data_IF_005513161052
#
_entry.id   IF_005513161052
#
_cell.length_a   1.000
_cell.length_b   1.000
_cell.length_c   1.000
_cell.angle_alpha   90.00
_cell.angle_beta   90.00
_cell.angle_gamma   90.00
#
_symmetry.space_group_name_H-M   'P 1'
#
loop_
_entity.id
_entity.type
_entity.pdbx_description
1 polymer ?
#
# COMPACT_ATOMS: atom_id res chain seq x y z
N UNK A 1 -17.15 5.73 -44.01
CA UNK A 1 -17.45 4.41 -42.79
C UNK A 1 -18.33 4.84 -42.71
N UNK A 2 -19.39 3.29 -42.29
CA UNK A 2 -20.63 2.97 -41.09
C UNK A 2 -20.20 3.70 -40.11
N UNK A 3 -20.11 4.13 -39.21
CA UNK A 3 -19.94 4.62 -38.02
C UNK A 3 -20.43 3.75 -36.83
N UNK A 4 -19.58 2.81 -36.19
CA UNK A 4 -19.79 1.46 -35.30
C UNK A 4 -20.48 2.17 -34.51
N UNK A 5 -21.67 1.71 -33.39
CA UNK A 5 -22.39 1.90 -32.34
C UNK A 5 -21.28 1.51 -31.59
N UNK A 6 -21.31 2.34 -30.03
CA UNK A 6 -20.55 1.89 -29.16
C UNK A 6 -21.36 2.03 -28.13
N UNK A 7 -21.41 0.70 -27.24
CA UNK A 7 -21.77 0.50 -25.88
C UNK A 7 -20.72 0.29 -24.92
N UNK A 8 -20.60 0.98 -23.40
CA UNK A 8 -19.86 0.42 -22.37
C UNK A 8 -21.18 -0.34 -21.25
N UNK A 9 -20.16 -1.44 -20.74
CA UNK A 9 -20.87 -1.56 -19.47
C UNK A 9 -20.57 -2.52 -18.26
N UNK A 10 -20.36 -2.19 -17.08
CA UNK A 10 -19.81 -3.36 -16.16
C UNK A 10 -20.41 -4.56 -15.55
N UNK A 11 -19.17 -5.09 -15.72
CA UNK A 11 -19.51 -6.99 -15.20
C UNK A 11 -21.03 -6.89 -14.16
N UNK A 12 -21.37 -7.37 -14.39
CA UNK A 12 -23.17 -7.78 -13.24
C UNK A 12 -23.94 -6.91 -14.06
N UNK A 13 -23.48 -6.20 -15.13
CA UNK A 13 -25.00 -4.96 -15.54
C UNK A 13 -25.83 -5.80 -16.70
N UNK A 14 -26.93 -4.87 -16.16
CA UNK A 14 -28.23 -5.34 -17.45
C UNK A 14 -27.58 -4.25 -18.95
N UNK A 15 -27.39 -4.71 -19.62
CA UNK A 15 -27.41 -3.85 -20.99
C UNK A 15 -28.06 -3.95 -22.42
N UNK A 16 -28.60 -3.16 -23.06
CA UNK A 16 -29.14 -3.20 -24.31
C UNK A 16 -28.16 -2.99 -25.62
N UNK A 17 -27.84 -3.72 -26.49
CA UNK A 17 -27.97 -3.37 -27.90
C UNK A 17 -28.51 -2.82 -29.03
N UNK A 18 -28.60 -1.92 -29.29
CA UNK A 18 -29.92 -1.56 -29.94
C UNK A 18 -29.68 -2.06 -31.52
N UNK A 19 -30.71 -2.52 -32.03
CA UNK A 19 -30.77 -2.82 -33.65
C UNK A 19 -31.17 -1.73 -34.65
N UNK A 20 -31.05 -1.75 -35.91
CA UNK A 20 -31.41 -0.78 -37.36
C UNK A 20 -32.93 -0.61 -37.50
N UNK A 21 -33.43 -1.74 -37.15
CA UNK A 21 -35.06 -2.04 -37.99
C UNK A 21 -35.96 -2.35 -36.44
N UNK A 22 -37.00 -1.76 -37.01
CA UNK A 22 -38.32 -2.14 -36.25
C UNK A 22 -39.39 -2.47 -36.94
N UNK A 23 -39.93 -3.85 -36.64
CA UNK A 23 -41.15 -4.11 -36.92
C UNK A 23 -41.88 -3.03 -36.76
N UNK A 24 -42.72 -2.74 -38.05
CA UNK A 24 -43.86 -2.38 -38.15
C UNK A 24 -45.60 -2.76 -37.39
N UNK A 25 -46.28 -1.53 -36.91
CA UNK A 25 -47.05 -2.34 -36.09
C UNK A 25 -48.08 -3.08 -36.84
N UNK A 26 -48.68 -2.88 -37.93
CA UNK A 26 -49.40 -3.69 -39.15
C UNK A 26 -48.58 -5.44 -38.99
N UNK A 27 -47.24 -5.61 -38.77
CA UNK A 27 -46.67 -6.90 -38.78
C UNK A 27 -46.26 -7.51 -37.72
N UNK A 28 -46.45 -8.66 -37.51
CA UNK A 28 -45.53 -9.79 -36.76
C UNK A 28 -43.89 -10.07 -37.19
N UNK A 29 -43.02 -10.83 -35.88
CA UNK A 29 -41.65 -11.13 -36.34
C UNK A 29 -42.02 -12.55 -37.14
N UNK A 30 -43.40 -13.35 -37.12
CA UNK A 30 -43.11 -13.92 -38.11
C UNK A 30 -42.71 -13.55 -39.96
N UNK A 31 -42.71 -12.73 -40.29
CA UNK A 31 -42.20 -12.64 -41.53
C UNK A 31 -40.76 -12.37 -41.77
N UNK A 32 -40.56 -12.07 -40.66
CA UNK A 32 -38.86 -11.78 -40.34
C UNK A 32 -37.53 -13.17 -39.95
N UNK A 33 -36.66 -12.82 -40.60
CA UNK A 33 -35.51 -12.96 -39.94
C UNK A 33 -34.47 -12.17 -39.14
N UNK A 34 -34.19 -12.81 -37.41
CA UNK A 34 -33.50 -11.26 -36.91
C UNK A 34 -32.15 -13.02 -36.46
N UNK A 35 -31.33 -12.02 -36.91
CA UNK A 35 -29.83 -12.81 -36.09
C UNK A 35 -29.16 -11.55 -35.07
N UNK A 36 -28.75 -12.18 -33.94
CA UNK A 36 -27.66 -11.45 -33.34
C UNK A 36 -26.71 -12.35 -33.00
N UNK A 37 -25.48 -11.65 -34.06
CA UNK A 37 -24.59 -12.66 -34.27
C UNK A 37 -22.88 -12.33 -33.26
N UNK A 38 -22.40 -12.71 -32.61
CA UNK A 38 -20.95 -11.65 -31.76
C UNK A 38 -20.20 -12.67 -32.99
N UNK A 39 -18.77 -11.83 -33.30
CA UNK A 39 -17.77 -12.21 -33.57
C UNK A 39 -17.95 -12.53 -34.86
N UNK A 40 -19.09 -12.28 -35.40
CA UNK A 40 -19.72 -13.05 -36.95
C UNK A 40 -19.77 -14.64 -36.70
N UNK A 41 -19.01 -15.13 -36.26
CA UNK A 41 -19.13 -16.47 -36.06
C UNK A 41 -20.14 -17.57 -34.87
N UNK A 42 -20.52 -16.17 -34.14
CA UNK A 42 -21.28 -16.58 -32.30
C UNK A 42 -22.63 -16.16 -32.64
N UNK A 43 -23.52 -17.14 -32.99
CA UNK A 43 -25.32 -16.82 -32.99
C UNK A 43 -25.34 -16.65 -31.49
N UNK A 44 -25.30 -15.66 -30.93
CA UNK A 44 -25.74 -15.06 -29.67
C UNK A 44 -27.34 -15.62 -29.65
N UNK A 45 -28.44 -15.53 -30.16
CA UNK A 45 -29.75 -15.39 -30.24
C UNK A 45 -30.11 -15.65 -32.20
N UNK A 46 -31.32 -16.29 -32.67
CA UNK A 46 -31.92 -16.11 -33.89
C UNK A 46 -33.23 -16.42 -33.76
N UNK A 47 -33.89 -16.07 -34.08
CA UNK A 47 -35.61 -15.43 -34.88
C UNK A 47 -35.49 -16.09 -36.28
N UNK A 48 -36.64 -16.97 -36.07
CA UNK A 48 -37.78 -17.22 -37.67
C UNK A 48 -38.84 -17.72 -37.13
N UNK A 49 -39.71 -17.20 -38.41
CA UNK A 49 -41.58 -17.45 -38.35
C UNK A 49 -42.19 -17.34 -36.98
N UNK A 50 -41.27 -16.07 -36.00
CA UNK A 50 -42.01 -15.71 -34.94
C UNK A 50 -40.95 -16.92 -33.59
N UNK A 51 -40.77 -17.68 -33.78
CA UNK A 51 -39.99 -18.33 -32.63
C UNK A 51 -38.29 -18.27 -32.73
N UNK A 52 -37.65 -18.47 -31.37
CA UNK A 52 -36.52 -18.75 -31.17
C UNK A 52 -36.00 -19.83 -31.68
N UNK A 53 -34.82 -19.88 -32.91
CA UNK A 53 -34.75 -21.15 -33.91
C UNK A 53 -32.90 -21.35 -33.21
N UNK A 54 -32.40 -20.62 -32.47
CA UNK A 54 -31.16 -20.79 -32.04
C UNK A 54 -30.65 -19.95 -30.84
N UNK A 55 -29.90 -20.28 -29.91
CA UNK A 55 -29.23 -19.85 -29.11
C UNK A 55 -28.11 -20.43 -28.36
N UNK A 56 -27.01 -19.75 -28.23
CA UNK A 56 -25.97 -19.94 -27.86
C UNK A 56 -25.98 -20.27 -26.19
N UNK A 57 -25.09 -21.19 -25.67
CA UNK A 57 -25.41 -21.64 -24.50
C UNK A 57 -24.61 -20.82 -23.35
N UNK A 58 -23.74 -20.17 -23.75
CA UNK A 58 -23.28 -19.09 -22.95
C UNK A 58 -24.06 -17.89 -22.64
N UNK A 59 -25.04 -17.60 -23.20
CA UNK A 59 -25.67 -16.60 -23.37
C UNK A 59 -27.82 -17.29 -22.91
N UNK A 60 -27.85 -18.45 -22.52
CA UNK A 60 -28.51 -19.07 -22.06
C UNK A 60 -29.29 -18.63 -20.90
N UNK A 61 -30.45 -18.31 -20.31
CA UNK A 61 -31.05 -17.59 -19.48
C UNK A 61 -30.55 -15.77 -19.16
N UNK A 62 -29.52 -15.84 -20.00
CA UNK A 62 -28.98 -14.02 -19.96
C UNK A 62 -29.39 -13.23 -20.88
N UNK A 63 -29.75 -13.32 -22.39
CA UNK A 63 -30.15 -12.87 -23.21
C UNK A 63 -31.58 -12.45 -23.78
N UNK A 64 -32.34 -12.03 -23.81
CA UNK A 64 -33.88 -11.81 -24.50
C UNK A 64 -33.45 -10.68 -25.56
N UNK A 65 -34.60 -10.55 -26.47
CA UNK A 65 -35.09 -9.52 -27.70
C UNK A 65 -36.34 -9.42 -27.76
N UNK A 66 -36.02 -7.64 -27.57
CA UNK A 66 -37.65 -6.85 -27.93
C UNK A 66 -38.23 -7.40 -29.18
N UNK A 67 -39.33 -7.84 -29.12
CA UNK A 67 -40.11 -8.53 -30.57
C UNK A 67 -40.44 -7.47 -31.67
N UNK A 68 -40.32 -5.87 -31.01
CA UNK A 68 -40.56 -4.86 -31.91
C UNK A 68 -39.31 -4.35 -32.52
N UNK A 69 -38.56 -3.90 -31.51
CA UNK A 69 -37.04 -2.95 -32.00
C UNK A 69 -36.23 -3.90 -31.70
N UNK A 70 -35.90 -5.15 -32.05
CA UNK A 70 -35.31 -6.03 -31.64
C UNK A 70 -33.91 -5.68 -31.16
N UNK A 71 -33.90 -4.89 -29.91
CA UNK A 71 -32.79 -4.61 -29.05
C UNK A 71 -32.53 -6.08 -29.00
N UNK A 72 -31.29 -6.16 -28.11
CA UNK A 72 -31.01 -7.52 -27.38
C UNK A 72 -30.68 -7.01 -25.95
N UNK A 73 -31.03 -7.73 -25.24
CA UNK A 73 -30.44 -6.87 -23.72
C UNK A 73 -29.55 -8.69 -23.19
N UNK A 74 -28.72 -8.12 -22.63
CA UNK A 74 -27.87 -9.09 -21.76
C UNK A 74 -27.56 -8.60 -20.33
N UNK A 75 -27.58 -9.67 -19.96
CA UNK A 75 -27.75 -9.84 -18.45
C UNK A 75 -27.48 -10.79 -17.24
N UNK A 76 -26.51 -11.20 -16.43
CA UNK A 76 -25.53 -10.20 -16.34
C UNK A 76 -24.36 -9.94 -16.69
N UNK A 77 -24.00 -9.50 -17.43
CA UNK A 77 -22.88 -9.16 -18.01
C UNK A 77 -21.33 -9.98 -17.78
N UNK A 78 -20.84 -10.27 -18.27
CA UNK A 78 -19.74 -11.31 -18.40
C UNK A 78 -18.42 -10.40 -19.26
N UNK A 79 -17.15 -10.73 -18.53
CA UNK A 79 -15.84 -9.82 -19.33
C UNK A 79 -16.08 -10.56 -21.05
N UNK A 80 -16.41 -11.80 -21.14
CA UNK A 80 -16.42 -12.99 -22.09
C UNK A 80 -16.96 -12.30 -23.08
N UNK A 81 -18.15 -10.87 -22.56
CA UNK A 81 -19.31 -10.68 -24.04
C UNK A 81 -18.45 -9.05 -24.53
N UNK A 82 -17.32 -8.57 -24.12
CA UNK A 82 -16.71 -7.69 -24.90
C UNK A 82 -16.08 -8.49 -26.71
N UNK A 83 -16.62 -6.92 -27.40
CA UNK A 83 -16.57 -7.80 -28.71
C UNK A 83 -17.49 -6.84 -29.16
N UNK A 84 -17.63 -7.30 -30.50
CA UNK A 84 -18.22 -7.23 -31.63
C UNK A 84 -19.33 -7.98 -31.94
N UNK A 85 -20.63 -7.20 -31.86
CA UNK A 85 -21.87 -7.80 -32.16
C UNK A 85 -22.68 -7.45 -33.53
N UNK A 86 -23.75 -7.87 -34.08
CA UNK A 86 -23.97 -8.03 -35.48
C UNK A 86 -25.61 -8.07 -35.40
N UNK A 87 -26.72 -7.06 -35.65
CA UNK A 87 -27.63 -7.09 -35.81
C UNK A 87 -28.25 -7.76 -37.27
N UNK A 88 -28.39 -8.64 -37.88
CA UNK A 88 -29.27 -8.89 -39.40
C UNK A 88 -30.66 -9.07 -39.10
N UNK A 89 -31.15 -8.49 -39.92
CA UNK A 89 -32.90 -8.84 -40.05
C UNK A 89 -32.67 -9.03 -41.66
N UNK A 90 -33.50 -9.78 -41.88
CA UNK A 90 -33.88 -10.30 -43.03
C UNK A 90 -35.61 -9.93 -43.21
N UNK A 91 -36.48 -9.51 -44.40
CA UNK A 91 -37.76 -9.73 -44.52
C UNK A 91 -37.78 -10.24 -45.63
N UNK A 92 -38.87 -11.52 -45.71
CA UNK A 92 -38.56 -12.08 -47.24
C UNK A 92 -37.68 -12.00 -48.25
N UNK A 93 -36.28 -12.88 -47.17
CA UNK A 93 -35.67 -13.13 -47.80
C UNK A 93 -34.19 -11.87 -47.97
N UNK A 94 -35.10 -10.55 -47.90
CA UNK A 94 -33.90 -9.51 -48.35
C UNK A 94 -33.49 -8.96 -46.95
N UNK A 95 -32.24 -8.82 -46.76
CA UNK A 95 -31.54 -8.15 -45.60
C UNK A 95 -32.17 -6.41 -46.04
N UNK A 96 -32.84 -5.89 -44.56
CA UNK A 96 -33.39 -4.82 -44.24
C UNK A 96 -32.61 -4.17 -43.18
N UNK A 97 -31.80 -4.82 -41.97
CA UNK A 97 -30.64 -4.28 -41.31
C UNK A 97 -29.11 -5.20 -41.41
N UNK A 98 -28.49 -4.72 -41.16
CA UNK A 98 -27.32 -5.15 -41.04
C UNK A 98 -26.40 -3.92 -39.97
N UNK A 99 -26.87 -4.01 -38.66
CA UNK A 99 -25.79 -3.43 -37.56
C UNK A 99 -24.71 -3.45 -36.87
N UNK A 100 -23.86 -2.84 -36.93
CA UNK A 100 -22.57 -3.05 -36.50
C UNK A 100 -22.60 -2.43 -34.55
N UNK A 101 -22.24 -3.43 -33.59
CA UNK A 101 -22.51 -2.96 -32.14
C UNK A 101 -21.07 -3.41 -31.59
N UNK A 102 -20.10 -2.33 -31.01
CA UNK A 102 -18.75 -2.86 -30.18
C UNK A 102 -19.23 -2.43 -28.75
N UNK A 103 -19.14 -3.87 -28.13
CA UNK A 103 -19.47 -3.63 -26.91
C UNK A 103 -18.29 -3.74 -26.38
N UNK A 104 -17.94 -3.10 -25.04
CA UNK A 104 -17.03 -3.02 -24.24
C UNK A 104 -17.57 -3.07 -22.59
N UNK A 105 -16.26 -4.10 -22.34
CA UNK A 105 -16.76 -4.57 -20.91
C UNK A 105 -15.85 -4.06 -20.04
N UNK A 106 -16.13 -3.44 -18.58
CA UNK A 106 -15.10 -3.03 -17.41
C UNK A 106 -16.01 -3.89 -16.58
N UNK A 107 -14.55 -4.22 -15.64
CA UNK A 107 -14.58 -4.40 -14.36
C UNK A 107 -13.82 -3.92 -13.52
N UNK A 108 -14.17 -3.37 -11.83
CA UNK A 108 -13.63 -2.11 -11.56
C UNK A 108 -12.59 -3.28 -10.65
N UNK A 109 -11.50 -2.31 -10.71
CA UNK A 109 -10.36 -2.59 -9.94
C UNK A 109 -10.40 -2.36 -8.53
N UNK A 110 -9.57 -3.36 -7.52
CA UNK A 110 -10.11 -3.47 -6.15
C UNK A 110 -9.08 -1.70 -5.83
N UNK A 111 -9.78 -1.37 -4.27
CA UNK A 111 -8.67 -0.12 -4.16
C UNK A 111 -7.41 -0.34 -4.42
N UNK A 112 -6.62 0.31 -4.45
CA UNK A 112 -5.36 0.14 -4.56
C UNK A 112 -4.39 -0.78 -2.71
N UNK A 113 -3.47 -1.57 -2.79
CA UNK A 113 -3.16 -0.93 -1.12
C UNK A 113 -1.55 -1.04 -1.47
N UNK A 114 -1.02 -0.19 -0.74
CA UNK A 114 0.36 0.45 -0.18
C UNK A 114 0.90 -0.41 0.30
N UNK A 115 2.11 -1.29 0.29
CA UNK A 115 3.10 -1.38 1.28
C UNK A 115 4.16 -1.16 1.40
N UNK A 116 5.34 -1.00 2.08
CA UNK A 116 6.69 -0.44 2.25
C UNK A 116 7.67 -1.55 2.83
N UNK A 117 8.42 -1.98 2.09
CA UNK A 117 9.65 -2.85 2.76
C UNK A 117 10.88 -1.98 2.95
N UNK A 118 11.64 -2.18 3.91
CA UNK A 118 12.35 -1.08 4.42
C UNK A 118 14.20 -2.09 4.42
N UNK A 119 14.75 -1.81 3.79
CA UNK A 119 16.30 -2.77 3.32
C UNK A 119 17.10 -1.81 4.24
N UNK A 120 17.41 -0.89 4.57
CA UNK A 120 18.18 -0.17 5.91
C UNK A 120 18.02 1.01 5.59
N UNK A 121 17.85 1.23 7.45
CA UNK A 121 17.52 2.63 7.48
C UNK A 121 19.08 3.03 8.05
N UNK A 122 19.08 4.31 8.22
CA UNK A 122 20.35 5.47 9.00
C UNK A 122 19.63 6.52 9.15
N UNK A 123 20.75 7.20 9.96
CA UNK A 123 20.47 8.99 10.11
C UNK A 123 20.06 9.41 8.81
N UNK A 124 20.87 9.20 7.92
CA UNK A 124 20.21 10.17 6.63
C UNK A 124 19.63 9.68 5.79
N UNK A 125 19.09 8.91 5.79
CA UNK A 125 17.95 7.98 4.87
C UNK A 125 17.73 6.50 4.86
N UNK A 126 16.58 6.57 4.73
CA UNK A 126 15.91 5.18 5.05
C UNK A 126 15.35 4.39 2.90
N UNK A 127 16.60 3.30 2.80
CA UNK A 127 15.62 2.81 1.44
C UNK A 127 15.04 1.84 1.40
N UNK A 128 14.16 1.52 0.85
CA UNK A 128 13.15 0.82 0.77
C UNK A 128 12.14 0.84 -0.62
N UNK A 129 11.77 -0.36 -0.75
CA UNK A 129 10.69 -0.57 -1.77
C UNK A 129 9.30 -0.17 -1.63
N UNK A 130 8.67 0.73 -1.99
CA UNK A 130 7.26 0.12 -2.14
C UNK A 130 6.30 -0.43 -3.45
N UNK A 131 5.42 -1.10 -2.94
CA UNK A 131 4.62 -2.19 -3.49
C UNK A 131 3.03 -1.76 -3.38
N UNK A 132 2.57 -1.39 -4.95
CA UNK A 132 1.39 -0.80 -4.89
C UNK A 132 0.45 -2.17 -5.82
N UNK A 133 -0.56 -2.70 -5.07
CA UNK A 133 -0.51 -3.72 -6.05
C UNK A 133 -2.59 -3.23 -5.76
N UNK A 134 -3.19 -4.08 -6.65
CA UNK A 134 -4.26 -3.88 -6.85
C UNK A 134 -5.33 -4.57 -8.09
N UNK A 135 -6.40 -5.80 -7.62
CA UNK A 135 -6.89 -6.89 -8.21
C UNK A 135 -8.20 -6.84 -8.96
N UNK A 136 -8.42 -7.81 -9.76
CA UNK A 136 -9.59 -8.61 -9.88
C UNK A 136 -10.47 -7.23 -11.72
N UNK A 137 -9.42 -5.84 -12.06
CA UNK A 137 -10.01 -5.41 -12.82
C UNK A 137 -10.09 -5.92 -14.28
N UNK A 138 -10.37 -5.10 -15.13
CA UNK A 138 -10.83 -5.24 -16.52
C UNK A 138 -11.40 -3.95 -17.41
N UNK A 139 -10.64 -3.16 -17.99
CA UNK A 139 -9.24 -4.34 -19.22
C UNK A 139 -7.82 -3.87 -18.85
N UNK A 140 -6.89 -4.09 -19.20
CA UNK A 140 -5.63 -4.30 -18.95
C UNK A 140 -5.20 -2.47 -18.37
N UNK A 141 -5.26 -2.81 -17.32
CA UNK A 141 -5.05 -0.86 -16.46
C UNK A 141 -3.24 -0.42 -16.71
N UNK A 142 -3.09 0.76 -16.20
CA UNK A 142 -1.90 1.67 -16.15
C UNK A 142 -1.76 1.89 -14.85
N UNK A 143 -0.78 2.02 -14.15
CA UNK A 143 -0.53 2.09 -12.73
C UNK A 143 0.38 4.30 -12.75
N UNK A 144 -0.27 4.66 -12.30
CA UNK A 144 0.38 6.14 -11.84
C UNK A 144 0.61 6.81 -10.84
N UNK A 145 1.35 7.67 -10.46
CA UNK A 145 1.35 7.66 -9.32
C UNK A 145 2.35 9.07 -8.71
N UNK A 146 2.28 9.71 -7.55
CA UNK A 146 3.15 11.24 -7.45
C UNK A 146 3.96 10.85 -5.90
N UNK A 147 4.64 11.59 -5.64
CA UNK A 147 5.68 11.73 -4.74
C UNK A 147 5.42 12.98 -3.97
N UNK A 148 4.81 13.76 -2.94
CA UNK A 148 4.98 14.59 -2.90
C UNK A 148 4.15 15.88 -3.99
N UNK A 149 3.08 15.30 -4.55
CA UNK A 149 2.37 15.66 -5.61
C UNK A 149 3.79 15.54 -7.21
N UNK A 150 4.72 15.23 -6.84
CA UNK A 150 5.86 15.05 -8.21
C UNK A 150 5.44 13.75 -9.04
N UNK A 151 5.00 13.62 -10.15
CA UNK A 151 4.92 12.36 -11.07
C UNK A 151 6.00 11.25 -11.08
N UNK A 152 5.77 10.20 -10.43
CA UNK A 152 6.67 8.97 -10.52
C UNK A 152 6.26 8.02 -11.44
N UNK A 153 7.23 7.16 -11.75
CA UNK A 153 7.10 5.92 -12.90
C UNK A 153 7.07 5.13 -12.28
N UNK A 154 6.32 4.26 -12.13
CA UNK A 154 6.24 2.70 -11.42
C UNK A 154 6.74 1.42 -12.13
N UNK A 155 7.73 0.72 -12.11
CA UNK A 155 7.78 -0.61 -12.22
C UNK A 155 6.87 -1.16 -12.20
N UNK A 156 5.91 -1.26 -13.05
CA UNK A 156 4.70 -1.67 -13.36
C UNK A 156 4.37 -3.39 -14.46
N UNK A 157 4.02 -4.45 -13.32
CA UNK A 157 3.72 -5.57 -13.78
C UNK A 157 2.62 -5.77 -13.68
N UNK A 158 1.44 -6.44 -14.68
CA UNK A 158 0.27 -7.63 -14.59
C UNK A 158 0.37 -8.81 -14.64
N UNK A 159 -0.64 -9.46 -14.31
CA UNK A 159 -0.76 -10.86 -14.52
C UNK A 159 -2.34 -11.33 -14.76
N UNK A 160 -2.76 -12.23 -15.61
CA UNK A 160 -3.89 -12.33 -16.27
C UNK A 160 -3.45 -13.91 -17.00
N UNK A 161 -4.50 -14.28 -17.08
CA UNK A 161 -4.78 -15.87 -17.52
C UNK A 161 -4.79 -15.89 -18.86
N UNK A 162 -5.52 -14.92 -19.83
CA UNK A 162 -5.96 -14.34 -21.01
C UNK A 162 -6.53 -13.15 -21.28
N UNK A 163 -6.26 -12.84 -22.47
CA UNK A 163 -6.89 -10.99 -23.19
C UNK A 163 -8.36 -10.98 -22.65
N UNK A 164 -9.22 -12.22 -22.07
CA UNK A 164 -10.57 -12.06 -21.58
C UNK A 164 -10.54 -12.34 -20.05
N UNK A 165 -9.42 -12.20 -19.51
CA UNK A 165 -9.44 -12.72 -17.84
C UNK A 165 -9.37 -11.49 -17.22
N UNK A 166 -10.16 -11.62 -15.83
CA UNK A 166 -9.37 -10.21 -14.69
C UNK A 166 -7.83 -10.19 -14.53
N UNK A 167 -7.34 -8.77 -14.41
CA UNK A 167 -6.19 -8.38 -14.42
C UNK A 167 -5.71 -8.18 -12.71
N UNK A 168 -4.52 -8.39 -12.24
CA UNK A 168 -3.89 -8.25 -11.56
C UNK A 168 -2.70 -7.28 -11.88
N UNK A 169 -2.65 -6.00 -10.95
CA UNK A 169 -1.66 -4.90 -11.56
C UNK A 169 -1.03 -5.02 -10.40
N UNK A 170 1.02 -4.87 -10.27
CA UNK A 170 1.33 -4.62 -9.21
C UNK A 170 2.35 -3.49 -9.49
N UNK A 171 2.30 -2.03 -9.40
CA UNK A 171 3.92 -1.63 -9.13
C UNK A 171 4.46 -1.57 -7.70
N UNK A 172 5.87 -1.44 -8.42
CA UNK A 172 7.39 -0.94 -7.36
C UNK A 172 7.73 -0.05 -7.84
N UNK A 173 8.44 0.63 -6.82
CA UNK A 173 9.09 1.66 -6.51
C UNK A 173 10.19 1.31 -5.45
N UNK A 174 11.70 1.67 -6.03
CA UNK A 174 12.74 1.47 -4.75
C UNK A 174 12.69 3.35 -4.30
N UNK A 175 13.04 3.81 -3.70
CA UNK A 175 12.82 5.14 -2.92
C UNK A 175 14.06 5.21 -1.52
N UNK A 176 14.59 6.22 -1.59
CA UNK A 176 15.80 6.83 -0.59
C UNK A 176 14.98 8.01 0.05
N UNK A 177 14.69 7.22 1.16
CA UNK A 177 13.66 8.61 2.26
C UNK A 177 14.22 9.06 3.25
N UNK A 178 14.72 10.64 2.79
CA UNK A 178 15.83 11.33 3.96
C UNK A 178 14.63 12.25 4.60
N UNK A 179 13.07 12.36 4.63
CA UNK A 179 11.92 13.15 4.99
C UNK A 179 10.22 12.25 5.16
N UNK A 180 9.78 12.99 5.28
CA UNK A 180 8.44 12.21 4.92
C UNK A 180 7.76 12.95 4.40
N UNK A 181 7.43 11.73 3.32
CA UNK A 181 7.48 11.40 1.70
C UNK A 181 5.66 10.84 1.76
N UNK A 182 5.12 11.32 1.12
CA UNK A 182 3.43 11.26 0.76
C UNK A 182 3.47 10.31 -0.74
N UNK A 183 3.00 9.25 -0.63
CA UNK A 183 3.18 8.62 -1.75
C UNK A 183 1.85 8.34 -2.36
N UNK A 184 1.57 8.57 -3.23
CA UNK A 184 -0.06 8.16 -3.97
C UNK A 184 0.11 7.50 -5.20
N UNK A 185 -0.50 6.45 -5.28
CA UNK A 185 -0.60 5.71 -6.13
C UNK A 185 -2.01 5.36 -6.95
N UNK A 186 -2.26 5.23 -8.09
CA UNK A 186 -3.70 5.10 -9.09
C UNK A 186 -3.09 4.28 -9.86
N UNK A 187 -4.26 3.32 -10.24
CA UNK A 187 -4.45 2.69 -11.30
C UNK A 187 -5.70 3.02 -12.09
N UNK A 188 -5.59 3.29 -13.57
CA UNK A 188 -6.47 4.14 -14.31
C UNK A 188 -6.78 2.64 -15.15
N UNK A 189 -7.93 2.52 -15.79
CA UNK A 189 -8.55 1.81 -16.68
C UNK A 189 -9.43 2.08 -17.30
N UNK A 190 -9.89 2.34 -18.81
CA UNK A 190 -11.11 2.27 -19.86
C UNK A 190 -11.36 4.04 -19.60
N UNK A 191 -11.10 5.21 -18.74
CA UNK A 191 -10.92 6.45 -18.45
C UNK A 191 -11.66 6.27 -17.01
N UNK A 192 -11.55 5.38 -15.80
CA UNK A 192 -11.96 5.21 -14.43
C UNK A 192 -10.19 5.28 -13.87
N UNK A 193 -10.31 5.66 -12.42
CA UNK A 193 -9.15 5.82 -12.13
C UNK A 193 -9.60 5.17 -10.72
N UNK A 194 -9.02 4.43 -10.04
CA UNK A 194 -8.88 4.09 -8.15
C UNK A 194 -7.59 4.36 -7.51
N UNK A 195 -7.82 5.53 -6.69
CA UNK A 195 -6.25 5.50 -5.65
C UNK A 195 -6.27 5.18 -4.27
N UNK A 196 -4.76 5.52 -3.83
CA UNK A 196 -4.80 5.71 -2.36
C UNK A 196 -3.08 6.38 -2.38
N UNK A 197 -3.33 6.60 -0.94
CA UNK A 197 -2.41 7.29 -0.54
C UNK A 197 -1.56 6.83 0.73
N UNK A 198 -0.38 6.61 1.23
CA UNK A 198 0.32 6.70 2.27
C UNK A 198 1.24 7.52 2.52
N UNK A 199 1.16 8.00 3.95
CA UNK A 199 2.45 8.81 4.08
C UNK A 199 3.89 7.86 5.11
N UNK A 200 4.75 8.40 4.82
CA UNK A 200 6.02 7.52 5.19
C UNK A 200 6.89 8.59 5.79
N UNK A 201 6.53 8.08 7.36
CA UNK A 201 7.48 9.24 8.24
C UNK A 201 8.94 8.50 8.26
N UNK A 202 9.75 10.10 8.43
CA UNK A 202 11.21 9.54 8.96
C UNK A 202 11.43 10.07 10.03
N UNK A 203 11.85 8.34 10.60
CA UNK A 203 12.30 8.44 11.90
C UNK A 203 13.54 9.48 12.35
N UNK A 204 13.81 9.82 13.12
CA UNK A 204 15.11 10.59 13.22
C UNK A 204 15.68 10.07 14.44
N UNK A 205 15.97 8.77 14.56
CA UNK A 205 16.36 8.20 15.85
C UNK A 205 17.70 8.24 15.83
N UNK A 206 18.59 9.29 15.78
CA UNK A 206 19.99 9.76 15.47
C UNK A 206 20.47 9.49 17.36
N UNK A 207 20.74 8.75 18.17
CA UNK A 207 21.60 8.73 18.95
C UNK A 207 22.85 9.39 18.52
N UNK A 208 23.23 11.01 18.59
CA UNK A 208 24.38 11.22 18.55
C UNK A 208 25.61 10.90 19.18
N UNK A 209 26.44 9.83 19.04
CA UNK A 209 27.66 9.66 20.39
C UNK A 209 28.02 11.00 21.01
N UNK A 210 28.19 10.63 22.44
CA UNK A 210 28.70 12.46 22.84
C UNK A 210 30.12 12.60 22.45
N UNK A 211 30.54 13.95 21.65
CA UNK A 211 31.29 14.07 21.06
C UNK A 211 32.27 14.17 22.52
N UNK A 212 33.26 13.55 21.98
CA UNK A 212 34.58 13.37 23.31
C UNK A 212 35.00 14.87 23.66
N UNK A 213 35.17 15.00 24.72
CA UNK A 213 35.82 16.85 24.99
C UNK A 213 36.27 17.14 23.95
N UNK A 214 37.28 18.23 23.33
CA UNK A 214 38.53 18.41 22.52
C UNK A 214 39.65 17.65 24.01
N UNK A 215 40.74 16.98 23.57
CA UNK A 215 42.31 16.48 24.48
C UNK A 215 42.37 17.94 25.26
N UNK A 216 42.47 18.95 24.56
CA UNK A 216 42.70 20.61 25.35
C UNK A 216 42.35 20.61 26.66
N UNK A 217 40.73 20.27 26.58
CA UNK A 217 39.52 20.56 27.72
C UNK A 217 40.17 19.34 28.90
N UNK A 218 40.33 18.38 28.41
CA UNK A 218 40.86 17.14 29.44
C UNK A 218 42.23 17.45 29.82
N UNK A 219 43.64 17.62 28.94
CA UNK A 219 44.45 18.48 29.92
C UNK A 219 44.26 19.61 30.55
N UNK A 220 43.60 20.48 30.27
CA UNK A 220 43.40 21.58 31.05
C UNK A 220 43.24 21.17 32.29
N UNK A 221 42.29 20.39 31.97
CA UNK A 221 41.01 19.47 33.73
C UNK A 221 42.44 19.32 34.71
N UNK A 222 42.87 18.15 33.52
CA UNK A 222 44.24 17.52 34.67
C UNK A 222 45.11 18.52 35.23
N UNK A 223 45.83 19.33 34.49
CA UNK A 223 46.39 20.38 35.19
C UNK A 223 45.94 21.11 36.04
N UNK A 224 44.50 21.12 36.01
CA UNK A 224 44.28 22.21 37.37
C UNK A 224 44.16 21.45 38.84
N UNK A 225 43.57 20.46 38.57
CA UNK A 225 43.43 18.97 39.70
C UNK A 225 44.74 19.09 40.37
N UNK A 226 45.72 18.66 39.18
CA UNK A 226 47.28 18.49 39.68
C UNK A 226 48.07 19.90 39.90
N UNK A 227 47.68 21.18 39.70
CA UNK A 227 48.03 22.11 40.52
C UNK A 227 47.83 22.76 41.65
N UNK A 228 46.33 22.30 42.00
CA UNK A 228 45.43 22.20 43.17
C UNK A 228 45.91 21.56 44.07
N UNK A 229 46.41 20.29 44.03
CA UNK A 229 47.09 19.20 44.94
C UNK A 229 48.52 19.73 45.10
N UNK A 230 49.23 19.81 44.22
CA UNK A 230 50.51 20.72 44.65
C UNK A 230 50.45 22.12 45.55
N UNK A 231 49.53 22.78 45.24
CA UNK A 231 49.27 24.08 46.14
C UNK A 231 48.90 23.54 47.68
N UNK A 232 47.45 22.58 47.78
CA UNK A 232 47.52 21.66 48.87
C UNK A 232 48.40 21.04 49.70
N UNK A 233 48.96 20.65 49.02
CA UNK A 233 50.67 20.07 49.57
C UNK A 233 51.64 21.00 50.38
N UNK A 234 51.75 22.10 49.21
CA UNK A 234 53.14 23.64 49.54
C UNK A 234 51.97 24.00 50.50
N UNK A 235 51.05 24.17 51.04
CA UNK A 235 50.31 25.00 51.72
C UNK A 235 50.16 24.18 53.36
N UNK A 236 49.79 22.50 53.06
CA UNK A 236 49.93 21.95 54.06
C UNK A 236 51.38 21.91 54.63
N UNK A 237 52.33 21.72 54.05
CA UNK A 237 53.91 21.68 54.42
C UNK A 237 54.75 22.88 54.85
N UNK A 238 53.92 24.06 54.50
CA UNK A 238 54.12 25.30 54.89
C UNK A 238 53.95 25.74 56.53
N UNK A 239 52.19 25.37 56.67
CA UNK A 239 51.28 25.54 58.15
C UNK A 239 52.20 24.14 58.70
N UNK A 240 52.54 23.37 58.61
CA UNK A 240 53.25 22.58 59.27
C UNK A 240 54.77 23.07 59.84
N UNK A 241 55.35 23.52 59.06
CA UNK A 241 56.43 24.39 59.28
C UNK A 241 56.41 25.33 60.18
N UNK A 242 55.64 25.92 60.22
CA UNK A 242 55.36 27.34 60.81
C UNK A 242 54.59 26.88 61.89
N UNK A 243 53.90 26.00 62.23
CA UNK A 243 53.65 24.87 63.58
C UNK A 243 54.72 24.43 64.63
N UNK A 244 55.76 24.24 64.02
CA UNK A 244 56.97 23.57 64.79
C UNK A 244 58.00 24.96 64.80
N UNK A 245 57.63 26.00 64.24
CA UNK A 245 58.62 27.09 64.97
C UNK A 245 58.22 27.96 66.07
N UNK A 246 56.94 27.79 66.80
CA UNK A 246 56.62 28.12 67.89
C UNK A 246 56.20 27.01 69.08
N UNK A 247 56.75 26.70 69.86
CA UNK A 247 56.86 25.64 70.84
C UNK A 247 57.96 24.64 71.73
N UNK A 248 58.71 25.34 72.10
CA UNK A 248 59.13 24.52 73.15
C UNK A 248 59.24 25.32 73.99
N UNK A 249 59.58 23.66 75.20
CA UNK A 249 59.17 24.14 77.11
C UNK A 249 57.75 24.31 77.85
N UNK A 250 57.27 23.06 78.10
CA UNK A 250 57.54 22.27 79.49
C UNK A 250 56.49 22.74 80.68
N UNK A 251 55.71 22.60 81.04
CA UNK A 251 56.15 21.20 81.99
C UNK A 251 54.92 20.73 82.96
N UNK A 252 54.17 19.73 82.88
CA UNK A 252 54.28 18.13 83.94
C UNK A 252 52.82 18.52 84.99
N UNK A 253 52.04 17.34 84.95
CA UNK A 253 51.65 16.66 85.92
C UNK A 253 50.25 16.07 85.99
N UNK A 254 49.78 15.03 85.83
CA UNK A 254 49.00 13.79 87.19
C UNK A 254 47.75 14.38 87.55
N UNK A 255 46.74 13.33 87.46
CA UNK A 255 46.20 12.25 87.98
C UNK A 255 44.79 11.46 87.28
N UNK A 256 44.69 10.68 86.61
CA UNK A 256 44.27 8.94 87.77
C UNK A 256 42.86 9.53 87.52
N UNK A 257 42.00 8.59 87.27
CA UNK A 257 40.19 8.15 87.27
C UNK A 257 39.76 7.20 86.36
N UNK A 258 39.38 6.36 86.90
CA UNK A 258 39.24 4.90 86.61
C UNK A 258 37.63 4.84 86.79
N UNK A 259 37.05 3.91 85.73
CA UNK A 259 36.27 2.55 85.73
C UNK A 259 35.25 2.61 84.19
N UNK A 260 34.77 1.65 83.38
CA UNK A 260 34.91 0.06 83.78
C UNK A 260 33.05 0.33 83.36
N UNK A 261 32.92 -1.27 82.53
CA UNK A 261 31.91 -2.02 82.28
C UNK A 261 31.07 -1.55 80.81
N UNK A 262 31.41 -2.56 80.04
CA UNK A 262 30.93 -3.92 79.49
C UNK A 262 28.90 -3.21 78.72
N UNK A 263 28.91 -3.64 77.60
CA UNK A 263 27.95 -4.92 77.12
C UNK A 263 27.83 -4.78 75.55
N UNK A 264 28.26 -6.45 75.23
CA UNK A 264 27.68 -6.79 73.98
C UNK A 264 26.21 -7.30 74.23
N UNK A 265 25.18 -7.80 73.52
CA UNK A 265 25.24 -8.96 72.86
C UNK A 265 24.63 -9.26 71.53
N UNK A 266 25.15 -10.03 71.06
CA UNK A 266 25.08 -11.33 69.58
C UNK A 266 23.62 -12.02 69.84
N UNK A 267 22.74 -11.83 68.56
CA UNK A 267 22.23 -12.97 68.69
C UNK A 267 21.70 -13.11 67.26
N UNK A 268 21.75 -13.83 66.24
CA UNK A 268 21.14 -14.65 65.59
C UNK A 268 19.84 -14.20 64.79
N UNK A 269 19.93 -14.60 63.42
CA UNK A 269 18.86 -15.75 63.03
C UNK A 269 19.17 -16.28 61.66
N UNK A 270 20.00 -17.44 61.56
CA UNK A 270 19.98 -17.98 60.48
C UNK A 270 18.81 -18.91 59.71
N UNK A 271 18.18 -19.64 58.96
CA UNK A 271 17.38 -20.30 58.16
C UNK A 271 16.65 -19.50 56.76
N UNK A 272 16.53 -20.29 55.40
CA UNK A 272 16.81 -21.34 55.63
C UNK A 272 16.54 -21.24 53.47
N UNK A 273 16.88 -22.23 52.81
CA UNK A 273 16.91 -23.11 51.11
C UNK A 273 15.75 -23.11 51.38
N UNK A 274 15.23 -23.89 50.06
CA UNK A 274 14.12 -24.55 49.19
C UNK A 274 14.39 -23.85 47.60
N UNK A 275 14.84 -24.06 46.94
CA UNK A 275 14.54 -25.53 46.10
C UNK A 275 13.27 -25.87 45.46
N UNK A 276 12.71 -26.08 44.11
CA UNK A 276 12.35 -27.27 43.45
C UNK A 276 11.98 -27.02 42.38
N UNK A 277 12.40 -27.28 41.51
CA UNK A 277 11.93 -28.29 39.73
C UNK A 277 11.03 -27.09 38.88
#
# INVERSE_FOLDING_TARGET
AMEKKVVRSKVGEKVSLPCCHQIPSSEGLHKYRVYWQKNITDVVLAYSEGNMISKHERYRNRTEMDPRNLTLWISPMEILDNGSYQCIVQHNSIVVCDESVILFVTADFSKPNITAEVFADSCESTEMVITCSSHGGFPKPKISGALNNVSVEWNASWVSESSFSPYNVTGKLQLNVTKDVNITCSVEYSGFSTSTSLLIEKTNDCVVPPVPPPYNVITASIIIIITFILATILAARYLSRHACSHCCKRQDSVEEGVKEYAKAPMSSKETAETSSV
#
